data_IF_059599273032
#
_entry.id   IF_059599273032
#
_cell.length_a   1.000
_cell.length_b   1.000
_cell.length_c   1.000
_cell.angle_alpha   90.00
_cell.angle_beta   90.00
_cell.angle_gamma   90.00
#
_symmetry.space_group_name_H-M   'P 1'
#
loop_
_entity.id
_entity.type
_entity.pdbx_description
1 polymer ?
#
# COMPACT_ATOMS: atom_id res chain seq x y z
N UNK A 1 31.08 -7.95 -0.69
CA UNK A 1 31.58 -7.23 -1.82
C UNK A 1 31.39 -7.77 -3.30
N UNK A 2 29.97 -7.06 -3.82
CA UNK A 2 29.80 -8.13 -4.98
C UNK A 2 30.63 -7.81 -6.45
N UNK A 3 31.27 -8.98 -6.88
CA UNK A 3 31.72 -8.59 -8.41
C UNK A 3 30.58 -9.53 -9.40
N UNK A 4 30.33 -8.69 -10.14
CA UNK A 4 30.41 -9.57 -11.16
C UNK A 4 31.63 -9.37 -12.49
N UNK A 5 31.53 -10.93 -13.11
CA UNK A 5 32.74 -10.55 -14.45
C UNK A 5 32.16 -11.66 -15.11
N UNK A 6 31.68 -10.74 -16.43
CA UNK A 6 31.19 -10.93 -17.84
C UNK A 6 32.22 -11.46 -19.04
N UNK A 7 31.94 -12.71 -19.09
CA UNK A 7 32.96 -12.79 -20.44
C UNK A 7 32.22 -13.60 -21.51
N UNK A 8 32.41 -12.99 -22.78
CA UNK A 8 31.23 -13.64 -23.83
C UNK A 8 32.59 -13.70 -25.09
N UNK A 9 32.36 -14.81 -25.92
CA UNK A 9 33.32 -14.92 -27.12
C UNK A 9 31.93 -14.80 -28.15
N UNK A 10 32.51 -14.17 -29.45
CA UNK A 10 30.97 -14.04 -30.40
C UNK A 10 31.75 -14.13 -31.18
N UNK A 11 31.33 -15.43 -31.96
CA UNK A 11 32.32 -15.82 -33.51
C UNK A 11 30.94 -16.05 -34.48
N UNK A 12 31.47 -15.58 -35.40
CA UNK A 12 30.34 -15.69 -36.65
C UNK A 12 31.44 -16.63 -37.84
N UNK A 13 31.21 -17.71 -37.65
CA UNK A 13 32.11 -18.52 -38.50
C UNK A 13 32.00 -18.01 -40.20
N UNK A 14 31.11 -17.28 -40.52
CA UNK A 14 30.33 -16.92 -41.68
C UNK A 14 31.27 -15.87 -42.59
N UNK A 15 32.00 -15.58 -43.27
CA UNK A 15 32.81 -15.03 -43.65
C UNK A 15 32.05 -13.85 -45.05
N UNK A 16 30.69 -14.69 -44.94
CA UNK A 16 29.95 -13.62 -45.92
C UNK A 16 28.09 -12.89 -44.97
N UNK A 17 28.72 -12.72 -43.65
CA UNK A 17 27.78 -12.26 -42.99
C UNK A 17 27.79 -11.03 -43.02
N UNK A 18 26.60 -10.14 -43.32
CA UNK A 18 26.67 -8.32 -42.86
C UNK A 18 26.77 -8.61 -41.60
N UNK A 19 27.90 -7.77 -41.44
CA UNK A 19 28.38 -7.36 -39.77
C UNK A 19 27.23 -6.12 -38.62
N UNK A 20 25.87 -6.03 -40.11
CA UNK A 20 25.10 -4.99 -39.27
C UNK A 20 24.05 -6.41 -39.01
N UNK A 21 24.01 -7.40 -38.71
CA UNK A 21 23.08 -8.73 -38.40
C UNK A 21 23.45 -9.18 -37.30
N UNK A 22 24.94 -8.89 -36.60
CA UNK A 22 25.19 -9.44 -35.22
C UNK A 22 24.92 -8.19 -33.96
N UNK A 23 23.61 -8.16 -33.75
CA UNK A 23 23.19 -7.34 -33.37
C UNK A 23 22.50 -8.10 -31.76
N UNK A 24 23.53 -7.62 -30.64
CA UNK A 24 23.09 -8.33 -29.74
C UNK A 24 22.91 -7.12 -28.15
N UNK A 25 21.65 -7.47 -28.17
CA UNK A 25 21.19 -5.96 -26.75
C UNK A 25 21.12 -6.55 -25.61
N UNK A 26 21.64 -5.94 -24.88
CA UNK A 26 21.07 -6.41 -23.33
C UNK A 26 20.54 -5.17 -22.24
N UNK A 27 19.39 -5.79 -21.77
CA UNK A 27 18.43 -4.50 -20.95
C UNK A 27 17.96 -5.21 -19.85
N UNK A 28 17.62 -4.13 -18.99
CA UNK A 28 17.10 -4.45 -17.48
C UNK A 28 18.33 -5.24 -16.74
N UNK A 29 19.82 -5.02 -16.66
CA UNK A 29 20.34 -5.68 -16.42
C UNK A 29 20.30 -4.63 -14.67
N UNK A 30 19.95 -5.60 -13.64
CA UNK A 30 19.46 -5.11 -12.63
C UNK A 30 20.25 -5.88 -11.14
N UNK A 31 21.66 -5.00 -10.26
CA UNK A 31 22.03 -5.94 -9.06
C UNK A 31 22.05 -4.96 -8.21
N UNK A 32 21.46 -5.69 -6.99
CA UNK A 32 21.47 -5.32 -5.38
C UNK A 32 19.02 -5.69 -5.20
N UNK A 33 19.73 -6.47 -4.10
CA UNK A 33 18.30 -6.15 -3.41
C UNK A 33 18.13 -5.11 -3.18
N UNK A 34 17.32 -3.84 -4.21
CA UNK A 34 16.76 -2.66 -2.81
C UNK A 34 15.90 -3.25 -2.20
N UNK A 35 16.47 -3.35 -1.08
CA UNK A 35 15.65 -2.73 0.01
C UNK A 35 14.54 -1.76 -0.68
N UNK A 36 13.52 -2.12 -1.17
CA UNK A 36 11.85 -1.21 -0.90
C UNK A 36 12.35 -0.55 0.46
N UNK A 37 12.09 0.60 0.46
CA UNK A 37 11.23 0.95 1.90
C UNK A 37 10.08 0.63 1.40
N UNK A 38 9.75 -0.43 1.90
CA UNK A 38 8.40 -1.05 1.96
C UNK A 38 7.67 -0.54 3.12
N UNK A 39 6.85 -0.22 3.94
CA UNK A 39 6.66 0.28 5.38
C UNK A 39 6.53 -1.61 5.26
N UNK A 40 6.81 -2.02 6.43
CA UNK A 40 5.93 -3.31 6.87
C UNK A 40 4.61 -3.10 6.91
N UNK A 41 3.71 -4.09 6.26
CA UNK A 41 1.88 -3.23 6.28
C UNK A 41 1.83 -3.47 7.79
N UNK A 42 1.70 -2.43 8.52
CA UNK A 42 1.22 -2.70 10.01
C UNK A 42 -0.47 -3.22 9.94
N UNK A 43 -0.50 -4.62 9.97
CA UNK A 43 -1.73 -5.28 9.95
C UNK A 43 -2.34 -5.38 11.36
N UNK A 44 -3.37 -4.31 11.80
CA UNK A 44 -4.42 -4.74 12.84
C UNK A 44 -4.56 -5.77 12.86
N UNK A 45 -4.60 -7.15 13.71
CA UNK A 45 -5.12 -8.15 14.05
C UNK A 45 -6.48 -8.22 14.32
N UNK A 46 -6.71 -8.65 13.04
CA UNK A 46 -8.88 -8.96 12.47
C UNK A 46 -9.25 -7.60 12.60
N UNK A 47 -8.62 -6.15 12.45
CA UNK A 47 -9.39 -4.87 11.76
C UNK A 47 -10.11 -5.68 10.75
N UNK A 48 -11.66 -4.95 11.12
CA UNK A 48 -12.43 -5.34 10.10
C UNK A 48 -13.21 -4.18 10.18
N UNK A 49 -13.69 -3.53 9.35
CA UNK A 49 -14.67 -2.16 8.58
C UNK A 49 -15.80 -2.55 7.62
N UNK A 50 -16.98 -2.48 8.42
CA UNK A 50 -17.90 -2.65 7.70
C UNK A 50 -19.62 -1.67 8.06
N UNK A 51 -20.25 -1.69 7.10
CA UNK A 51 -20.69 -2.22 5.88
C UNK A 51 -19.34 -1.08 4.83
N UNK A 52 -18.29 -1.28 3.82
CA UNK A 52 -18.02 -0.81 3.10
C UNK A 52 -18.22 -1.18 1.88
N UNK A 53 -19.21 -0.44 0.79
CA UNK A 53 -19.66 0.65 1.13
C UNK A 53 -20.56 1.09 2.19
N UNK A 54 -20.72 2.32 2.53
CA UNK A 54 -21.92 2.54 3.81
C UNK A 54 -22.68 3.96 3.73
N UNK A 55 -23.84 3.85 4.20
CA UNK A 55 -24.62 4.66 3.77
C UNK A 55 -24.73 5.82 4.87
N UNK A 56 -24.50 5.25 6.50
CA UNK A 56 -25.12 6.29 7.65
C UNK A 56 -24.15 5.83 8.64
N UNK A 57 -23.19 4.86 8.48
CA UNK A 57 -22.10 4.55 9.55
C UNK A 57 -21.01 3.98 9.13
N UNK A 58 -20.04 3.86 9.27
CA UNK A 58 -18.78 2.70 9.55
C UNK A 58 -18.62 2.11 10.74
N UNK A 59 -18.19 1.14 10.93
CA UNK A 59 -18.02 0.08 11.70
C UNK A 59 -16.83 -0.32 11.78
N UNK A 60 -16.24 -0.57 12.95
CA UNK A 60 -14.54 -0.42 12.88
C UNK A 60 -13.96 -1.36 14.13
N UNK A 61 -14.07 -2.57 13.90
CA UNK A 61 -13.54 -3.64 15.07
C UNK A 61 -12.34 -4.20 14.88
N UNK A 62 -11.65 -4.25 15.46
CA UNK A 62 -10.39 -5.36 15.87
C UNK A 62 -10.35 -6.56 16.81
N UNK A 63 -9.55 -7.50 16.60
CA UNK A 63 -9.81 -8.83 17.84
C UNK A 63 -9.38 -8.35 18.91
N UNK A 64 -8.02 -7.84 19.44
CA UNK A 64 -7.29 -7.62 20.68
C UNK A 64 -6.17 -7.11 21.19
N UNK A 65 -6.82 -5.36 20.06
CA UNK A 65 -6.10 -3.89 20.48
C UNK A 65 -6.76 -3.12 19.96
N UNK A 66 -6.82 -2.32 21.26
CA UNK A 66 -7.51 -0.97 21.61
C UNK A 66 -7.26 -0.34 20.44
N UNK A 67 -8.16 0.38 19.96
CA UNK A 67 -8.43 2.09 19.02
C UNK A 67 -8.38 2.84 19.62
N UNK A 68 -7.11 3.39 20.08
CA UNK A 68 -6.90 4.67 20.55
C UNK A 68 -7.35 5.78 19.95
N UNK A 69 -7.52 6.28 18.48
CA UNK A 69 -7.72 7.05 17.61
C UNK A 69 -8.23 6.75 16.38
N UNK A 70 -9.43 7.31 15.66
CA UNK A 70 -9.80 7.13 14.46
C UNK A 70 -10.35 8.71 13.64
N UNK A 71 -9.20 8.97 12.40
CA UNK A 71 -9.57 9.93 12.03
C UNK A 71 -9.83 9.57 10.51
N UNK A 72 -10.82 10.58 9.95
CA UNK A 72 -11.19 10.46 8.57
C UNK A 72 -10.81 11.41 7.75
N UNK A 73 -10.20 11.46 6.71
CA UNK A 73 -10.10 12.49 5.54
C UNK A 73 -10.58 12.24 4.54
N UNK A 74 -10.94 13.77 3.74
CA UNK A 74 -11.41 13.32 2.22
C UNK A 74 -10.55 13.10 1.54
N UNK A 75 -10.46 13.32 0.06
CA UNK A 75 -9.12 13.33 -1.06
C UNK A 75 -8.82 14.27 -1.03
N UNK A 76 -9.03 15.41 -0.57
CA UNK A 76 -7.57 16.76 -0.70
C UNK A 76 -6.96 16.36 0.62
N UNK A 77 -7.10 15.30 1.46
CA UNK A 77 -6.37 15.30 2.70
C UNK A 77 -6.90 15.99 4.21
N UNK A 78 -8.41 16.78 4.05
CA UNK A 78 -8.95 17.44 4.51
C UNK A 78 -9.51 16.45 6.08
N UNK A 79 -9.18 16.89 7.13
CA UNK A 79 -9.73 15.96 8.32
C UNK A 79 -11.39 15.95 8.52
N UNK A 80 -12.26 15.29 8.57
CA UNK A 80 -13.73 15.52 8.26
C UNK A 80 -13.92 14.87 9.61
N UNK A 81 -13.53 13.72 10.44
CA UNK A 81 -14.16 13.44 11.68
C UNK A 81 -12.59 13.07 12.41
N UNK A 82 -12.77 12.93 13.88
CA UNK A 82 -11.72 12.42 14.66
C UNK A 82 -12.56 12.25 15.77
N UNK A 83 -12.50 10.85 16.37
CA UNK A 83 -12.51 10.29 17.31
C UNK A 83 -11.69 9.15 18.59
N UNK A 84 -11.79 9.15 19.39
CA UNK A 84 -10.68 8.34 20.63
C UNK A 84 -11.78 7.82 21.25
N UNK A 85 -12.23 6.33 20.65
CA UNK A 85 -13.17 5.68 20.71
C UNK A 85 -12.42 4.23 22.45
N UNK A 86 -11.07 4.36 22.25
CA UNK A 86 -9.98 3.78 23.44
C UNK A 86 -11.12 2.43 23.52
N UNK A 87 -11.55 1.13 22.53
CA UNK A 87 -12.26 0.23 22.63
C UNK A 87 -11.95 -0.80 21.19
N UNK A 88 -12.23 -1.80 21.50
CA UNK A 88 -12.31 -2.90 20.80
C UNK A 88 -12.96 -2.55 19.63
N UNK A 89 -13.62 -2.03 19.15
CA UNK A 89 -14.58 -1.13 18.71
C UNK A 89 -15.13 0.05 18.47
N UNK A 90 -15.67 0.52 17.42
CA UNK A 90 -15.64 1.93 17.07
C UNK A 90 -16.79 2.17 16.15
N UNK A 91 -18.05 3.24 16.65
CA UNK A 91 -19.12 3.28 15.04
C UNK A 91 -18.92 4.73 14.81
N UNK A 92 -18.65 4.93 13.51
CA UNK A 92 -18.28 6.07 12.83
C UNK A 92 -19.77 7.24 12.47
N UNK A 93 -20.14 8.03 12.77
CA UNK A 93 -21.40 8.30 12.36
C UNK A 93 -21.16 9.21 10.81
N UNK A 94 -21.64 8.53 9.29
CA UNK A 94 -21.28 9.32 8.12
C UNK A 94 -22.30 10.25 7.53
N UNK A 95 -23.44 10.22 8.23
CA UNK A 95 -24.45 10.60 7.41
C UNK A 95 -24.49 11.96 7.09
N UNK A 96 -23.74 12.57 7.65
CA UNK A 96 -23.62 14.37 7.39
C UNK A 96 -22.34 13.95 6.39
N UNK A 97 -22.00 13.14 6.03
CA UNK A 97 -20.99 13.02 4.93
C UNK A 97 -21.49 13.26 3.71
N UNK A 98 -21.19 13.61 2.46
CA UNK A 98 -21.37 13.84 1.12
C UNK A 98 -20.91 12.38 0.75
N UNK A 99 -21.71 11.73 -0.37
CA UNK A 99 -21.10 10.24 -1.07
C UNK A 99 -19.67 10.75 -1.72
N UNK A 100 -19.27 9.88 -1.72
CA UNK A 100 -17.25 9.57 -2.01
C UNK A 100 -16.51 9.04 -1.38
N UNK A 101 -15.40 9.01 -1.70
CA UNK A 101 -13.97 8.81 -1.46
C UNK A 101 -13.66 8.87 0.09
N UNK A 102 -13.35 8.12 1.02
CA UNK A 102 -12.70 9.07 2.10
C UNK A 102 -11.55 7.75 2.74
N UNK A 103 -10.54 8.46 3.86
CA UNK A 103 -9.40 7.65 3.90
C UNK A 103 -9.53 7.51 5.66
N UNK A 104 -9.72 6.16 6.12
CA UNK A 104 -9.72 5.98 7.64
C UNK A 104 -8.37 5.69 8.14
N UNK A 105 -7.68 6.66 8.82
CA UNK A 105 -6.55 6.80 9.82
C UNK A 105 -6.91 6.03 11.40
N UNK A 106 -6.45 4.81 11.51
CA UNK A 106 -6.49 4.38 12.99
C UNK A 106 -5.83 4.04 13.54
N UNK A 107 -4.95 4.16 14.65
CA UNK A 107 -4.45 3.86 15.72
C UNK A 107 -4.75 3.54 16.57
N UNK A 108 -3.91 2.24 16.79
CA UNK A 108 -3.75 1.29 18.00
C UNK A 108 -2.68 1.64 18.81
N UNK A 109 -2.52 0.63 20.51
CA UNK A 109 -1.32 0.59 21.07
C UNK A 109 0.20 0.11 20.35
N UNK A 110 -0.17 -0.25 19.07
CA UNK A 110 0.99 -1.20 18.69
C UNK A 110 1.61 -0.54 17.12
N UNK A 111 0.53 0.02 16.49
CA UNK A 111 1.21 0.88 15.48
C UNK A 111 0.08 1.65 14.93
N UNK A 112 -0.43 2.09 13.90
CA UNK A 112 -1.14 2.74 12.64
C UNK A 112 -1.74 1.89 11.35
N UNK A 113 -2.67 2.21 10.94
CA UNK A 113 -3.07 2.00 9.48
C UNK A 113 -3.85 2.32 9.09
N UNK A 114 -3.59 2.86 7.53
CA UNK A 114 -4.98 3.55 6.69
C UNK A 114 -5.34 2.74 5.91
N UNK A 115 -6.97 3.04 5.96
CA UNK A 115 -8.01 2.20 5.02
C UNK A 115 -9.10 3.13 4.01
N UNK A 116 -8.93 2.78 2.96
CA UNK A 116 -10.15 3.23 2.24
C UNK A 116 -11.38 2.91 2.29
N UNK A 117 -12.02 4.10 2.48
CA UNK A 117 -13.86 3.61 2.88
C UNK A 117 -14.48 4.58 1.84
N UNK A 118 -15.78 4.02 1.30
CA UNK A 118 -16.76 4.44 0.18
C UNK A 118 -17.97 4.99 1.02
N UNK A 119 -18.48 6.19 0.78
CA UNK A 119 -19.59 6.30 1.06
C UNK A 119 -20.59 6.79 -0.07
N UNK A 120 -21.82 6.25 0.35
CA UNK A 120 -22.94 6.05 -0.94
C UNK A 120 -23.99 7.26 -0.34
#
# INVERSE_FOLDING_TARGET
MTRIVLFFDIDNPNPAANPADDTFQIDDLVFGAYGTMSTKDFEIEGLKIYPNPANDAWTISTTNQIIETVEIFNILGNRVLSINPNALSARLNASNLTAGIYFANITTELGSTSRKLIKQ
#
